data_IF_732975602798
#
_entry.id   IF_732975602798
#
_cell.length_a   1.000
_cell.length_b   1.000
_cell.length_c   1.000
_cell.angle_alpha   90.00
_cell.angle_beta   90.00
_cell.angle_gamma   90.00
#
_symmetry.space_group_name_H-M   'P 1'
#
loop_
_entity.id
_entity.type
_entity.pdbx_description
1 polymer ?
#
# COMPACT_ATOMS: atom_id res chain seq x y z
N UNK A 1 24.35 -18.20 21.48
CA UNK A 1 24.22 -17.49 20.30
C UNK A 1 24.93 -18.54 18.99
N UNK A 2 24.17 -19.39 18.31
CA UNK A 2 24.98 -20.39 17.43
C UNK A 2 24.35 -19.55 16.33
N UNK A 3 25.63 -19.06 15.28
CA UNK A 3 25.22 -18.72 14.04
C UNK A 3 24.70 -19.61 13.06
N UNK A 4 23.56 -19.71 12.88
CA UNK A 4 23.30 -20.50 11.27
C UNK A 4 23.64 -20.13 10.01
N UNK A 5 24.95 -20.78 9.79
CA UNK A 5 25.74 -20.35 8.25
C UNK A 5 24.74 -20.63 7.20
N UNK A 6 23.73 -20.48 6.57
CA UNK A 6 23.11 -20.87 5.11
C UNK A 6 24.16 -21.81 4.32
N UNK A 7 24.07 -23.06 4.14
CA UNK A 7 24.81 -23.61 2.66
C UNK A 7 25.08 -22.56 1.65
N UNK A 8 25.89 -22.01 1.18
CA UNK A 8 25.59 -21.41 -0.22
C UNK A 8 25.31 -22.90 -1.27
N UNK A 9 24.38 -22.91 -1.49
CA UNK A 9 23.78 -23.59 -2.68
C UNK A 9 23.65 -22.72 -4.00
N UNK A 10 24.05 -22.87 -5.10
CA UNK A 10 23.92 -21.83 -6.41
C UNK A 10 22.86 -20.60 -5.98
N UNK A 11 23.00 -19.69 -6.62
CA UNK A 11 21.30 -18.79 -6.56
C UNK A 11 20.22 -19.25 -7.55
N UNK A 12 19.17 -19.43 -6.76
CA UNK A 12 17.89 -20.01 -7.33
C UNK A 12 17.58 -19.36 -8.70
N UNK A 13 17.34 -20.72 -9.74
CA UNK A 13 17.16 -19.55 -11.12
C UNK A 13 16.06 -18.67 -11.17
N UNK A 14 16.40 -17.31 -11.22
CA UNK A 14 15.64 -15.91 -11.77
C UNK A 14 15.80 -15.98 -12.76
N UNK A 15 14.78 -14.85 -13.41
CA UNK A 15 14.86 -14.74 -15.10
C UNK A 15 16.32 -14.19 -14.99
N UNK A 16 16.52 -14.68 -16.49
CA UNK A 16 17.54 -15.13 -16.96
C UNK A 16 18.22 -13.55 -16.58
N UNK A 17 18.93 -13.22 -16.10
CA UNK A 17 19.45 -11.44 -15.99
C UNK A 17 20.85 -12.25 -16.70
N UNK A 18 21.51 -11.58 -17.44
CA UNK A 18 22.64 -10.97 -18.27
C UNK A 18 23.73 -10.75 -17.17
N UNK A 19 24.30 -10.83 -16.62
CA UNK A 19 25.41 -10.26 -15.30
C UNK A 19 25.46 -10.17 -13.80
N UNK A 20 24.34 -11.86 -13.80
CA UNK A 20 24.68 -12.12 -11.93
C UNK A 20 25.82 -12.21 -11.39
N UNK A 21 27.39 -12.29 -12.43
CA UNK A 21 28.43 -12.03 -12.30
C UNK A 21 29.13 -11.16 -11.91
N UNK A 22 28.73 -10.15 -12.15
CA UNK A 22 29.17 -8.50 -12.60
C UNK A 22 29.19 -8.04 -11.39
N UNK A 23 30.96 -7.56 -10.98
CA UNK A 23 31.25 -7.00 -9.72
C UNK A 23 30.25 -5.68 -9.74
N UNK A 24 30.05 -5.51 -8.27
CA UNK A 24 28.92 -4.05 -7.80
C UNK A 24 27.82 -4.59 -8.37
N UNK A 25 27.10 -5.60 -8.91
CA UNK A 25 25.93 -6.31 -8.84
C UNK A 25 25.81 -7.33 -7.92
N UNK A 26 24.67 -6.46 -6.25
CA UNK A 26 24.35 -7.33 -5.70
C UNK A 26 22.53 -7.89 -5.56
N UNK A 27 22.73 -9.23 -5.58
CA UNK A 27 21.20 -9.68 -5.42
C UNK A 27 21.06 -9.49 -3.38
N UNK A 28 19.61 -9.24 -3.25
CA UNK A 28 19.65 -8.91 -1.64
C UNK A 28 19.51 -9.82 -1.06
N UNK A 29 20.68 -9.96 0.13
CA UNK A 29 20.98 -11.11 1.12
C UNK A 29 22.42 -11.20 0.94
N UNK A 30 23.04 -10.34 0.12
CA UNK A 30 24.46 -10.66 -0.15
C UNK A 30 25.13 -9.05 1.18
N UNK A 31 26.12 -9.74 2.44
CA UNK A 31 26.09 -8.62 2.88
C UNK A 31 26.62 -7.71 2.21
N UNK A 32 26.58 -6.30 2.06
CA UNK A 32 26.78 -5.20 1.50
C UNK A 32 28.45 -4.71 2.36
N UNK A 33 29.50 -5.36 1.86
CA UNK A 33 30.46 -4.48 2.77
C UNK A 33 31.45 -3.74 1.07
N UNK A 34 31.31 -2.59 1.10
CA UNK A 34 31.83 -1.59 -0.30
C UNK A 34 33.05 -0.85 0.29
N UNK A 35 34.29 -0.95 -0.14
CA UNK A 35 35.21 -0.13 0.97
C UNK A 35 35.07 1.03 0.62
N UNK A 36 34.58 2.01 -1.32
CA UNK A 36 34.19 2.67 -1.47
C UNK A 36 33.14 3.18 -1.75
N UNK A 37 32.21 4.61 -1.24
CA UNK A 37 31.06 4.66 -1.39
C UNK A 37 30.54 4.99 -2.66
N UNK A 38 29.44 4.85 -3.66
CA UNK A 38 29.11 4.73 -4.49
C UNK A 38 28.30 6.71 -4.62
N UNK A 39 28.69 6.84 -5.64
CA UNK A 39 28.08 8.10 -5.82
C UNK A 39 26.28 8.18 -6.46
N UNK A 40 26.25 6.72 -7.34
CA UNK A 40 24.78 6.53 -8.13
C UNK A 40 24.63 4.73 -7.67
N UNK A 41 23.30 5.14 -7.46
CA UNK A 41 22.84 3.59 -7.02
C UNK A 41 21.51 3.00 -8.10
N UNK A 42 21.58 1.97 -9.06
CA UNK A 42 20.32 1.48 -9.65
C UNK A 42 19.79 0.17 -8.39
N UNK A 43 18.51 0.51 -8.13
CA UNK A 43 17.94 -0.46 -7.06
C UNK A 43 16.58 -1.32 -8.73
N UNK A 44 16.76 -2.57 -8.76
CA UNK A 44 15.89 -3.09 -9.30
C UNK A 44 14.57 -4.11 -8.76
N UNK A 45 13.72 -3.16 -8.70
CA UNK A 45 12.34 -3.75 -8.23
C UNK A 45 12.06 -2.84 -7.19
N UNK A 46 10.41 -2.75 -6.88
CA UNK A 46 9.59 -1.54 -5.60
C UNK A 46 9.10 -1.88 -4.75
N UNK A 47 9.72 -3.32 -3.84
CA UNK A 47 9.35 -3.75 -2.99
C UNK A 47 9.97 -3.51 -1.50
N UNK A 48 9.89 -3.82 -0.35
CA UNK A 48 10.04 -3.65 0.80
C UNK A 48 11.40 -3.16 0.59
N UNK A 49 12.78 -4.42 0.38
CA UNK A 49 14.11 -4.16 0.87
C UNK A 49 14.41 -3.46 -0.38
N UNK A 50 14.07 -2.86 -1.37
CA UNK A 50 14.32 -1.64 -2.25
C UNK A 50 13.88 -0.45 -1.44
N UNK A 51 12.91 -0.34 -1.02
CA UNK A 51 12.87 0.98 -0.68
C UNK A 51 13.03 1.03 0.83
N UNK A 52 13.77 -0.05 1.37
CA UNK A 52 14.80 0.74 3.14
C UNK A 52 16.29 0.27 1.98
N UNK A 53 16.58 -0.30 1.33
CA UNK A 53 17.87 0.04 0.65
C UNK A 53 18.05 1.67 -0.25
N UNK A 54 16.79 2.24 -0.37
CA UNK A 54 16.74 3.26 -1.37
C UNK A 54 17.13 4.52 -0.30
N UNK A 55 15.96 4.55 0.53
CA UNK A 55 16.03 5.23 1.70
C UNK A 55 17.64 5.54 2.17
N UNK A 56 18.55 4.58 2.80
CA UNK A 56 19.34 4.23 3.26
C UNK A 56 20.70 4.87 2.69
N UNK A 57 21.03 4.41 1.15
CA UNK A 57 21.74 5.15 0.16
C UNK A 57 21.39 6.35 -0.15
N UNK A 58 20.21 7.09 -0.13
CA UNK A 58 19.97 8.83 -0.47
C UNK A 58 20.50 9.49 1.01
N UNK A 59 20.13 8.70 1.88
CA UNK A 59 20.31 9.56 2.95
C UNK A 59 22.42 9.54 3.79
N UNK A 60 22.86 8.65 2.97
CA UNK A 60 24.12 8.78 2.81
C UNK A 60 24.82 9.50 1.49
N UNK A 61 23.71 10.08 0.87
CA UNK A 61 23.68 11.20 -0.44
C UNK A 61 23.90 10.38 -1.46
N UNK A 62 24.03 9.09 -2.00
CA UNK A 62 23.77 8.48 -3.62
C UNK A 62 22.52 8.74 -4.06
N UNK A 63 22.99 9.21 -4.96
CA UNK A 63 22.16 9.55 -6.39
C UNK A 63 21.23 7.78 -6.65
N UNK A 64 20.04 7.62 -6.45
CA UNK A 64 18.90 6.59 -6.07
C UNK A 64 18.12 6.84 -7.34
N UNK A 65 18.35 5.66 -8.27
CA UNK A 65 17.17 5.47 -9.60
C UNK A 65 16.83 3.61 -9.02
N UNK A 66 15.29 3.79 -8.95
CA UNK A 66 14.60 2.50 -8.56
C UNK A 66 13.85 2.43 -9.80
N UNK A 67 14.19 1.03 -10.56
CA UNK A 67 13.43 0.60 -11.75
C UNK A 67 12.39 -0.57 -11.38
N UNK A 68 11.16 -0.10 -11.63
CA UNK A 68 9.76 -1.20 -11.38
C UNK A 68 9.20 -1.67 -12.59
N UNK A 69 9.34 -2.91 -13.06
CA UNK A 69 8.59 -3.10 -14.45
C UNK A 69 6.71 -3.17 -14.21
N UNK A 70 6.52 -2.87 -13.24
CA UNK A 70 4.70 -2.31 -13.42
C UNK A 70 4.86 -1.09 -12.85
N UNK A 71 3.20 -0.78 -12.80
CA UNK A 71 3.01 0.90 -13.09
C UNK A 71 3.15 1.85 -11.35
N UNK A 72 3.64 0.41 -10.36
CA UNK A 72 3.43 1.24 -9.01
C UNK A 72 4.39 0.69 -7.98
N UNK A 73 5.21 1.27 -7.17
CA UNK A 73 6.00 0.59 -5.91
C UNK A 73 5.09 0.12 -5.04
N UNK A 74 5.44 -0.90 -3.96
CA UNK A 74 4.85 -1.29 -3.33
C UNK A 74 3.48 -2.22 -3.58
N UNK A 75 3.56 -3.39 -4.21
CA UNK A 75 2.23 -4.18 -4.70
C UNK A 75 1.56 -5.04 -4.00
N UNK A 76 1.64 -4.57 -2.24
CA UNK A 76 0.42 -4.72 -1.38
C UNK A 76 -0.47 -3.53 -1.20
N UNK A 77 0.43 -2.57 -1.52
CA UNK A 77 -1.15 -0.90 -1.71
C UNK A 77 -1.30 -1.05 -3.70
N UNK A 78 -2.54 -0.44 -3.13
CA UNK A 78 -3.35 -0.06 -4.27
C UNK A 78 -2.68 1.02 -4.92
N UNK A 79 -2.99 1.14 -6.36
CA UNK A 79 -2.10 2.16 -7.50
C UNK A 79 -2.30 3.68 -6.70
N UNK A 80 -3.57 3.98 -6.51
CA UNK A 80 -4.01 5.02 -5.98
C UNK A 80 -2.90 5.07 -4.20
N UNK A 81 -3.14 4.49 -3.63
CA UNK A 81 -2.54 4.30 -2.26
C UNK A 81 -1.04 4.87 -2.62
N UNK A 82 -0.20 3.72 -3.62
CA UNK A 82 0.98 4.39 -3.37
C UNK A 82 1.56 5.25 -4.26
N UNK A 83 0.72 5.80 -5.02
CA UNK A 83 0.68 7.70 -5.69
C UNK A 83 1.43 8.38 -4.51
N UNK A 84 1.31 8.49 -3.44
CA UNK A 84 1.66 8.95 -2.26
C UNK A 84 3.46 9.21 -1.45
N UNK A 85 3.61 7.39 -1.66
CA UNK A 85 4.96 6.98 -1.74
C UNK A 85 5.61 7.61 -2.63
N UNK A 86 5.38 7.50 -4.29
CA UNK A 86 5.98 7.71 -5.44
C UNK A 86 6.53 9.54 -5.38
N UNK A 87 5.17 10.12 -5.13
CA UNK A 87 5.41 11.80 -4.75
C UNK A 87 5.89 11.82 -3.74
N UNK A 88 6.11 11.73 -2.66
CA UNK A 88 7.19 11.17 -1.95
C UNK A 88 8.65 11.28 -1.70
N UNK A 89 9.02 10.24 -2.63
CA UNK A 89 10.32 9.68 -3.12
C UNK A 89 11.21 10.59 -3.62
N UNK A 90 10.42 11.16 -4.76
CA UNK A 90 10.70 12.24 -6.20
C UNK A 90 10.87 13.32 -5.57
N UNK A 91 10.05 14.06 -4.33
CA UNK A 91 10.60 15.13 -3.35
C UNK A 91 12.18 15.10 -2.90
N UNK A 92 11.66 13.74 -2.69
CA UNK A 92 13.68 13.07 -1.92
C UNK A 92 14.57 12.83 -2.51
N UNK A 93 14.12 13.69 -4.18
CA UNK A 93 15.63 13.34 -5.05
C UNK A 93 15.47 11.84 -5.74
N UNK A 94 14.91 10.74 -5.21
CA UNK A 94 14.97 9.90 -5.75
C UNK A 94 14.33 9.83 -7.39
N UNK A 95 15.41 9.23 -8.03
CA UNK A 95 14.59 9.15 -9.87
C UNK A 95 13.71 7.29 -9.59
N UNK A 96 12.49 7.72 -10.15
CA UNK A 96 11.49 6.25 -10.35
C UNK A 96 11.01 6.04 -11.82
N UNK A 97 11.45 5.32 -12.41
CA UNK A 97 11.40 4.71 -13.17
C UNK A 97 10.54 3.43 -13.32
N UNK A 98 9.18 3.80 -13.37
CA UNK A 98 8.11 2.71 -13.56
C UNK A 98 7.86 2.37 -14.61
N UNK A 99 6.69 0.97 -14.88
CA UNK A 99 6.65 0.18 -15.87
C UNK A 99 8.26 0.29 -17.23
N UNK A 100 9.07 -0.07 -16.29
CA UNK A 100 10.44 -0.17 -16.70
C UNK A 100 10.98 -1.51 -16.00
N UNK A 101 11.51 -2.53 -17.13
CA UNK A 101 11.75 -3.94 -16.16
C UNK A 101 13.12 -3.78 -17.12
N UNK A 102 14.15 -4.36 -16.16
CA UNK A 102 15.70 -4.71 -16.36
C UNK A 102 15.59 -6.39 -16.82
N UNK A 103 16.11 -6.18 -18.04
CA UNK A 103 16.72 -7.26 -18.72
C UNK A 103 17.96 -7.93 -18.49
N UNK A 104 18.74 -7.11 -17.92
CA UNK A 104 20.37 -7.45 -17.35
C UNK A 104 20.87 -6.33 -17.09
N UNK A 105 22.54 -6.98 -16.47
CA UNK A 105 23.56 -5.85 -16.15
C UNK A 105 24.57 -6.38 -17.26
N UNK A 106 25.28 -4.70 -17.35
CA UNK A 106 26.64 -5.06 -18.54
C UNK A 106 27.46 -4.14 -17.35
N UNK A 107 29.01 -4.53 -17.71
CA UNK A 107 29.64 -4.20 -16.82
C UNK A 107 31.29 -3.56 -18.06
N UNK A 108 31.11 -1.84 -17.63
CA UNK A 108 31.94 -1.60 -18.46
C UNK A 108 33.02 -0.55 -17.79
N UNK A 109 34.15 -1.51 -17.84
CA UNK A 109 35.02 -0.86 -16.31
C UNK A 109 34.79 -1.02 -15.20
N UNK A 110 34.52 0.12 -14.16
CA UNK A 110 34.14 0.45 -13.34
C UNK A 110 32.47 0.49 -12.86
N UNK A 111 32.12 1.07 -14.39
CA UNK A 111 30.66 0.72 -14.14
C UNK A 111 29.66 0.49 -14.20
N UNK A 112 28.94 0.15 -13.87
CA UNK A 112 27.58 -0.87 -14.38
C UNK A 112 26.63 -0.36 -14.70
N UNK A 113 26.22 -0.92 -16.12
CA UNK A 113 25.00 -0.44 -16.34
C UNK A 113 23.98 -1.67 -16.63
N UNK A 114 22.46 -1.32 -15.51
CA UNK A 114 21.69 -1.56 -16.21
C UNK A 114 20.63 -1.77 -17.32
N UNK A 115 20.28 -2.70 -17.92
CA UNK A 115 20.03 -3.05 -19.64
C UNK A 115 18.43 -3.21 -19.17
N UNK A 116 17.22 -1.84 -19.63
CA UNK A 116 16.15 -2.08 -19.67
C UNK A 116 15.77 -2.69 -20.96
N UNK A 117 14.32 -3.37 -20.82
CA UNK A 117 13.47 -3.27 -21.81
C UNK A 117 13.26 -2.18 -22.75
N UNK A 118 13.71 -2.08 -24.41
CA UNK A 118 13.74 -1.09 -25.15
C UNK A 118 15.41 -0.76 -25.40
N UNK A 119 16.34 -1.32 -25.24
CA UNK A 119 17.59 -1.00 -25.38
C UNK A 119 18.42 0.04 -24.73
N UNK A 120 17.54 0.98 -23.60
CA UNK A 120 18.19 1.81 -22.96
C UNK A 120 19.45 1.12 -21.85
N UNK A 121 20.59 1.89 -21.39
CA UNK A 121 21.54 1.22 -20.89
C UNK A 121 21.62 2.68 -19.23
N UNK A 122 21.26 2.12 -18.21
CA UNK A 122 21.34 3.52 -17.04
C UNK A 122 22.61 2.90 -16.02
N UNK A 123 23.53 4.10 -17.21
CA UNK A 123 24.98 3.57 -15.81
C UNK A 123 24.37 3.77 -13.69
N UNK A 124 25.23 3.16 -13.07
CA UNK A 124 25.39 3.42 -11.97
C UNK A 124 26.51 2.78 -11.42
N UNK A 125 27.01 3.12 -10.23
CA UNK A 125 28.26 2.84 -9.38
C UNK A 125 28.00 1.50 -8.65
N UNK A 126 26.93 1.62 -8.35
CA UNK A 126 25.89 0.17 -8.11
C UNK A 126 24.59 -0.45 -8.37
N UNK A 127 24.63 -1.64 -8.16
CA UNK A 127 22.98 -2.10 -8.73
C UNK A 127 22.48 -3.27 -7.77
N UNK A 128 21.57 -3.40 -7.14
CA UNK A 128 21.10 -3.59 -6.01
C UNK A 128 20.11 -4.44 -6.71
N UNK A 129 19.54 -5.78 -7.22
CA UNK A 129 18.51 -6.71 -6.97
C UNK A 129 17.73 -7.13 -6.23
N UNK A 130 16.56 -6.62 -6.24
CA UNK A 130 15.17 -7.12 -5.37
C UNK A 130 14.00 -7.40 -6.07
N UNK A 131 14.26 -8.21 -6.93
CA UNK A 131 13.21 -8.28 -8.17
C UNK A 131 11.76 -9.45 -7.64
N UNK A 132 12.05 -9.96 -6.42
CA UNK A 132 11.52 -10.83 -5.38
C UNK A 132 12.18 -11.96 -4.77
N UNK A 133 11.02 -12.86 -3.82
CA UNK A 133 11.94 -14.22 -3.31
C UNK A 133 11.44 -15.25 -4.52
N UNK A 134 12.35 -16.61 -4.16
CA UNK A 134 11.40 -17.84 -4.74
C UNK A 134 11.90 -18.91 -3.60
N UNK A 135 10.54 -19.47 -3.33
CA UNK A 135 10.60 -20.62 -2.54
C UNK A 135 11.89 -21.42 -2.44
N UNK A 136 12.77 -21.65 -1.82
CA UNK A 136 14.26 -22.27 -1.67
C UNK A 136 13.70 -23.62 -1.31
N UNK A 137 13.21 -24.62 -2.47
CA UNK A 137 12.81 -25.80 -2.39
C UNK A 137 13.14 -27.41 -3.02
N UNK A 138 14.87 -27.03 -3.49
CA UNK A 138 15.18 -28.04 -4.14
C UNK A 138 15.60 -29.27 -3.40
N UNK A 139 15.72 -29.47 -1.40
CA UNK A 139 15.77 -29.73 -0.74
C UNK A 139 14.34 -30.82 -0.57
N UNK A 140 13.40 -30.32 -0.67
CA UNK A 140 11.94 -30.67 -0.82
C UNK A 140 11.39 -31.42 -1.77
N UNK A 141 12.00 -30.84 -3.14
CA UNK A 141 11.92 -31.75 -4.36
C UNK A 141 12.45 -32.98 -4.29
N UNK A 142 13.77 -33.07 -3.23
CA UNK A 142 14.73 -34.15 -3.49
C UNK A 142 13.94 -35.10 -2.64
N UNK A 143 13.32 -34.57 -1.30
CA UNK A 143 12.92 -35.35 -0.43
C UNK A 143 11.41 -35.66 -0.26
N UNK A 144 10.81 -35.65 -2.10
CA UNK A 144 9.48 -35.59 -2.41
C UNK A 144 8.23 -35.32 -1.88
N UNK A 145 8.65 -34.48 -1.31
CA UNK A 145 7.52 -33.66 0.02
C UNK A 145 6.51 -32.57 -1.02
N UNK A 146 5.56 -32.77 -0.96
CA UNK A 146 4.52 -32.20 -1.38
C UNK A 146 4.71 -30.73 -1.63
N UNK A 147 4.75 -29.77 -2.81
CA UNK A 147 5.04 -28.44 -2.98
C UNK A 147 3.22 -27.89 -4.01
N UNK A 148 3.17 -26.77 -3.72
CA UNK A 148 1.86 -26.18 -3.92
C UNK A 148 2.63 -25.44 -5.19
N UNK A 149 1.11 -24.74 -5.31
CA UNK A 149 1.39 -24.27 -7.53
C UNK A 149 2.26 -22.53 -7.45
N UNK A 150 2.83 -22.52 -6.44
CA UNK A 150 4.01 -21.39 -6.26
C UNK A 150 5.26 -21.86 -5.98
N UNK A 151 5.33 -22.91 -5.46
CA UNK A 151 6.35 -23.61 -5.26
C UNK A 151 6.91 -23.56 -3.83
N UNK A 152 5.77 -23.10 -2.95
CA UNK A 152 5.64 -23.40 -1.42
C UNK A 152 5.61 -24.82 -1.42
N UNK A 153 6.42 -25.10 0.02
CA UNK A 153 6.13 -26.64 0.57
C UNK A 153 4.57 -26.59 1.41
N UNK A 154 4.09 -27.62 1.27
CA UNK A 154 2.71 -27.37 1.55
C UNK A 154 2.97 -28.35 2.98
N UNK A 155 2.41 -27.31 3.85
CA UNK A 155 2.39 -27.70 5.54
C UNK A 155 0.88 -27.83 5.70
N UNK A 156 0.98 -28.53 7.12
CA UNK A 156 -0.59 -28.36 8.28
C UNK A 156 -0.84 -27.38 8.93
N UNK A 157 -1.70 -27.35 9.60
CA UNK A 157 -1.93 -26.53 10.69
C UNK A 157 -0.95 -26.86 11.94
N UNK A 158 -0.33 -27.67 12.07
CA UNK A 158 1.12 -28.57 12.89
C UNK A 158 2.47 -28.21 12.64
N UNK A 159 2.23 -27.72 11.26
CA UNK A 159 3.91 -27.32 10.48
C UNK A 159 4.17 -28.75 9.93
N UNK A 160 3.70 -29.62 9.80
CA UNK A 160 4.23 -30.63 9.27
C UNK A 160 3.86 -30.83 7.93
N UNK A 161 4.93 -31.54 7.29
CA UNK A 161 4.94 -31.88 5.65
C UNK A 161 3.77 -32.99 4.81
N UNK A 162 3.98 -33.31 3.85
CA UNK A 162 3.26 -34.72 3.20
C UNK A 162 4.09 -35.74 3.72
N UNK A 163 5.51 -35.70 4.20
CA UNK A 163 6.42 -36.78 4.83
C UNK A 163 5.95 -36.66 6.49
N UNK A 164 6.03 -38.05 6.85
CA UNK A 164 5.98 -38.01 8.53
C UNK A 164 7.39 -37.40 9.26
N UNK A 165 7.40 -37.08 10.41
CA UNK A 165 8.53 -36.49 10.97
C UNK A 165 9.31 -35.74 10.45
N UNK A 166 8.91 -34.86 9.37
CA UNK A 166 9.65 -33.52 8.38
C UNK A 166 8.48 -32.45 8.61
N UNK A 167 9.19 -31.48 9.15
CA UNK A 167 8.08 -30.04 9.15
C UNK A 167 9.01 -29.06 8.75
N UNK A 168 7.92 -28.21 8.43
CA UNK A 168 8.46 -26.94 7.41
C UNK A 168 8.05 -25.78 7.72
N UNK A 169 8.68 -24.40 8.11
CA UNK A 169 8.48 -23.16 8.48
C UNK A 169 8.93 -22.12 7.87
N UNK A 170 8.62 -20.66 7.55
CA UNK A 170 8.74 -19.99 7.47
C UNK A 170 8.96 -19.66 5.73
N UNK A 171 9.37 -18.74 4.92
CA UNK A 171 9.53 -18.24 3.84
C UNK A 171 9.39 -19.29 2.48
N UNK A 172 9.56 -20.30 3.18
CA UNK A 172 9.14 -21.66 2.05
C UNK A 172 8.32 -22.22 2.21
N UNK A 173 7.25 -21.83 2.56
CA UNK A 173 5.80 -22.87 2.93
C UNK A 173 4.84 -21.95 2.59
N UNK A 174 3.59 -22.90 2.03
CA UNK A 174 2.68 -22.49 1.48
C UNK A 174 1.31 -22.45 2.58
N UNK A 175 0.94 -21.35 3.15
CA UNK A 175 0.05 -21.32 4.69
C UNK A 175 -1.89 -20.36 3.84
N UNK A 176 -2.43 -20.96 4.75
CA UNK A 176 -3.75 -20.14 4.34
C UNK A 176 -3.72 -18.44 4.53
N UNK A 177 -4.16 -18.16 3.61
CA UNK A 177 -4.34 -16.57 3.93
C UNK A 177 -5.72 -16.50 4.34
N UNK A 178 -6.25 -15.69 6.11
CA UNK A 178 -6.91 -15.96 6.22
C UNK A 178 -8.11 -15.41 5.90
N UNK A 179 -8.16 -14.26 5.07
CA UNK A 179 -9.25 -13.53 4.16
C UNK A 179 -9.81 -14.32 3.10
N UNK A 180 -8.90 -15.39 2.32
CA UNK A 180 -9.28 -16.03 0.99
C UNK A 180 -9.85 -17.56 1.74
N UNK A 181 -9.04 -18.07 2.82
CA UNK A 181 -8.92 -19.40 3.11
C UNK A 181 -7.79 -20.09 2.28
N UNK A 182 -7.27 -19.44 0.81
CA UNK A 182 -6.44 -20.08 0.06
C UNK A 182 -5.02 -20.24 0.45
N UNK A 183 -3.96 -21.16 0.12
CA UNK A 183 -2.91 -21.17 0.70
C UNK A 183 -2.23 -20.22 -0.50
N UNK A 184 -1.43 -19.77 0.22
CA UNK A 184 -0.44 -19.07 -0.56
C UNK A 184 1.29 -18.45 0.10
N UNK A 185 1.73 -18.36 -0.62
CA UNK A 185 3.22 -17.61 0.09
C UNK A 185 3.06 -16.28 0.78
N UNK A 186 3.26 -15.90 2.03
CA UNK A 186 3.42 -14.92 3.04
C UNK A 186 5.17 -14.67 3.58
N UNK A 187 5.71 -14.39 2.90
CA UNK A 187 7.34 -14.32 3.18
C UNK A 187 7.83 -12.95 4.44
N UNK A 188 7.03 -13.15 5.22
CA UNK A 188 7.07 -12.21 6.29
C UNK A 188 7.68 -12.85 7.73
N UNK A 189 8.67 -12.16 9.08
CA UNK A 189 9.15 -12.73 9.98
C UNK A 189 8.26 -12.87 11.01
N UNK A 190 7.28 -12.16 11.02
CA UNK A 190 5.97 -12.24 12.33
C UNK A 190 5.33 -13.80 11.85
N UNK A 191 4.98 -14.27 10.62
CA UNK A 191 4.83 -15.44 10.34
C UNK A 191 5.32 -16.86 10.70
N UNK A 192 6.65 -16.69 10.44
CA UNK A 192 7.91 -17.31 10.02
C UNK A 192 8.22 -17.75 11.61
N UNK A 193 8.38 -16.89 12.53
CA UNK A 193 8.31 -16.80 14.01
C UNK A 193 7.58 -17.60 14.57
N UNK A 194 6.35 -17.44 14.54
CA UNK A 194 4.91 -18.32 14.96
C UNK A 194 5.57 -19.60 14.43
N UNK A 195 5.05 -19.94 13.14
CA UNK A 195 5.54 -20.90 12.63
C UNK A 195 6.89 -22.25 13.12
N UNK A 196 8.21 -21.29 13.32
CA UNK A 196 9.26 -21.88 13.97
C UNK A 196 8.45 -22.33 15.69
N UNK A 197 7.38 -21.90 15.88
CA UNK A 197 7.23 -22.10 17.84
C UNK A 197 6.39 -23.12 17.70
N UNK A 198 5.38 -23.36 17.02
CA UNK A 198 4.60 -24.31 16.96
C UNK A 198 4.62 -25.37 16.02
N UNK A 199 6.06 -25.74 14.99
CA UNK A 199 6.49 -26.75 14.83
C UNK A 199 7.61 -27.29 15.86
N UNK A 200 8.07 -26.28 16.71
CA UNK A 200 8.81 -26.75 18.04
C UNK A 200 7.83 -27.47 19.09
N UNK A 201 7.22 -26.59 19.62
CA UNK A 201 5.93 -27.50 20.30
C UNK A 201 5.24 -28.30 19.96
N UNK A 202 4.90 -28.93 18.63
CA UNK A 202 4.76 -30.62 17.95
C UNK A 202 5.79 -31.73 18.03
N UNK A 203 7.27 -31.31 17.41
CA UNK A 203 7.79 -31.89 17.79
C UNK A 203 8.31 -32.89 19.19
N UNK A 204 8.01 -31.65 20.57
CA UNK A 204 7.85 -32.00 21.63
C UNK A 204 7.15 -32.82 22.01
N UNK A 205 6.22 -33.06 21.43
CA UNK A 205 4.69 -34.02 21.41
C UNK A 205 3.55 -33.30 22.13
N UNK A 206 3.41 -31.52 21.46
CA UNK A 206 2.38 -30.81 21.46
C UNK A 206 1.80 -30.85 20.71
N UNK A 207 0.14 -29.85 21.03
CA UNK A 207 -0.72 -29.79 19.69
C UNK A 207 -1.08 -28.02 19.39
N UNK A 208 0.15 -27.55 19.14
CA UNK A 208 0.24 -26.52 18.82
C UNK A 208 -0.39 -26.33 17.00
N UNK A 209 -0.93 -25.12 17.31
CA UNK A 209 -1.96 -24.99 15.77
C UNK A 209 -1.72 -23.23 14.92
N UNK A 210 -0.98 -23.99 13.85
CA UNK A 210 -0.87 -22.31 12.75
C UNK A 210 -1.89 -21.58 11.78
N UNK A 211 -2.91 -21.43 12.40
CA UNK A 211 -3.73 -20.50 11.38
C UNK A 211 -3.92 -20.08 10.15
N UNK A 212 -2.60 -19.92 9.94
CA UNK A 212 -2.55 -19.17 8.89
C UNK A 212 -1.74 -17.41 8.82
N UNK A 213 -2.37 -16.55 7.98
CA UNK A 213 -1.77 -14.65 8.17
C UNK A 213 -2.31 -14.35 7.00
N UNK A 214 -2.71 -12.78 7.44
CA UNK A 214 -3.36 -12.45 6.39
C UNK A 214 -2.56 -10.87 5.79
N UNK A 215 -1.30 -11.15 6.08
CA UNK A 215 -0.16 -10.60 5.23
C UNK A 215 0.06 -8.76 5.87
N UNK A 216 -0.37 -9.04 7.02
CA UNK A 216 0.01 -7.60 7.60
C UNK A 216 1.90 -7.26 7.99
N UNK A 217 1.55 -6.07 7.25
CA UNK A 217 3.15 -5.21 7.29
C UNK A 217 3.15 -3.59 7.01
N UNK A 218 4.61 -3.45 7.88
CA UNK A 218 4.61 -1.80 7.98
C UNK A 218 5.89 -1.96 7.38
N UNK A 219 6.05 -0.43 6.47
CA UNK A 219 7.23 0.01 6.29
C UNK A 219 8.00 1.42 6.31
N UNK A 220 9.17 2.02 6.74
CA UNK A 220 9.37 3.64 6.80
C UNK A 220 10.21 3.38 5.65
N UNK A 221 9.59 4.64 4.81
CA UNK A 221 10.61 5.46 3.70
C UNK A 221 10.60 6.76 3.79
N UNK A 222 11.45 7.16 4.16
CA UNK A 222 11.85 8.13 4.69
C UNK A 222 11.49 8.49 5.89
N UNK A 223 10.69 9.72 5.78
CA UNK A 223 9.75 10.37 6.99
C UNK A 223 8.27 9.80 7.03
N UNK A 224 7.62 8.52 5.56
CA UNK A 224 6.49 8.14 5.33
C UNK A 224 6.26 7.05 5.67
N UNK A 225 5.61 6.55 6.44
CA UNK A 225 4.96 5.03 6.92
C UNK A 225 3.80 4.81 6.16
N UNK A 226 4.38 3.46 5.53
CA UNK A 226 3.27 2.89 4.75
C UNK A 226 3.04 1.65 5.41
N UNK A 227 1.52 1.31 5.58
CA UNK A 227 1.09 -0.68 6.21
C UNK A 227 0.17 -0.65 5.11
N UNK A 228 0.05 -2.05 5.40
CA UNK A 228 -1.13 -2.80 4.87
C UNK A 228 -1.36 -3.95 5.45
N UNK A 229 -2.58 -4.71 5.72
CA UNK A 229 -3.24 -5.84 6.00
C UNK A 229 -3.72 -6.46 5.07
N UNK A 230 -3.95 -7.79 5.18
CA UNK A 230 -5.41 -8.29 4.49
C UNK A 230 -5.31 -8.32 2.80
N UNK A 231 -6.24 -8.08 2.05
CA UNK A 231 -6.32 -7.58 0.21
C UNK A 231 -6.56 -5.80 -0.04
N UNK A 232 -5.97 -5.71 -1.33
CA UNK A 232 -5.85 -4.92 -1.99
C UNK A 232 -7.01 -4.77 -2.86
N UNK A 233 -7.71 -4.04 -3.62
CA UNK A 233 -9.05 -4.09 -4.75
C UNK A 233 -8.62 -5.03 -5.13
N UNK A 234 -7.19 -5.21 -6.06
CA UNK A 234 -7.02 -6.09 -6.71
C UNK A 234 -6.78 -7.51 -6.56
N UNK A 235 -6.57 -8.32 -5.52
CA UNK A 235 -6.48 -9.09 -5.24
C UNK A 235 -8.04 -9.76 -4.64
N UNK A 236 -8.67 -8.64 -3.76
CA UNK A 236 -10.08 -8.81 -3.68
C UNK A 236 -10.93 -8.97 -4.83
N UNK A 237 -10.79 -8.17 -6.22
CA UNK A 237 -11.05 -8.64 -7.47
C UNK A 237 -10.30 -9.91 -8.24
N UNK A 238 -9.45 -10.43 -7.78
CA UNK A 238 -8.77 -11.58 -7.96
C UNK A 238 -9.68 -13.30 -7.74
N UNK A 239 -10.19 -12.61 -6.16
CA UNK A 239 -10.83 -13.60 -5.29
C UNK A 239 -12.24 -13.64 -5.50
N UNK A 240 -12.55 -12.83 -6.67
CA UNK A 240 -14.29 -12.58 -6.98
C UNK A 240 -14.88 -12.41 -5.52
N UNK A 241 -14.47 -11.47 -5.47
CA UNK A 241 -15.27 -10.84 -3.26
C UNK A 241 -15.74 -9.53 -4.32
N UNK A 242 -17.19 -9.54 -3.74
CA UNK A 242 -17.81 -8.00 -4.34
C UNK A 242 -17.56 -7.32 -2.64
N UNK A 243 -17.19 -5.87 -2.89
CA UNK A 243 -16.58 -5.13 -1.70
C UNK A 243 -17.16 -3.64 -1.89
N UNK A 244 -16.96 -2.93 -0.85
CA UNK A 244 -17.01 -1.53 -0.88
C UNK A 244 -15.45 -1.29 -0.29
N UNK A 245 -15.53 0.21 -0.29
CA UNK A 245 -14.31 0.57 -0.06
C UNK A 245 -14.56 2.03 0.62
N UNK A 246 -13.85 2.40 1.39
CA UNK A 246 -13.79 3.52 2.42
C UNK A 246 -12.37 4.60 2.08
N UNK A 247 -12.19 5.09 1.44
CA UNK A 247 -10.85 6.19 1.55
C UNK A 247 -11.44 7.32 2.55
N UNK A 248 -10.49 8.06 3.51
CA UNK A 248 -10.36 8.70 4.72
C UNK A 248 -8.96 9.69 5.01
N UNK A 249 -9.03 10.80 5.18
CA UNK A 249 -6.76 11.11 5.02
C UNK A 249 -7.60 12.47 6.26
N UNK A 250 -8.02 11.59 7.86
CA UNK A 250 -7.98 11.87 9.21
C UNK A 250 -6.22 12.38 9.59
N UNK A 251 -6.16 13.20 10.45
CA UNK A 251 -4.94 13.58 11.06
C UNK A 251 -4.89 12.69 12.04
N UNK A 252 -3.50 12.33 12.15
CA UNK A 252 -2.83 11.67 13.11
C UNK A 252 -3.22 11.31 15.02
N UNK A 253 -3.57 12.66 14.77
CA UNK A 253 -3.73 12.98 16.44
C UNK A 253 -4.77 14.44 16.60
N UNK A 254 -5.12 15.11 17.36
CA UNK A 254 -6.19 16.28 17.20
C UNK A 254 -6.02 17.51 17.29
N UNK A 255 -6.82 17.92 15.99
CA UNK A 255 -5.84 19.13 14.75
C UNK A 255 -6.03 20.55 16.14
N UNK A 256 -6.08 20.70 17.55
CA UNK A 256 -5.77 21.44 18.32
C UNK A 256 -4.36 21.50 18.76
N UNK A 257 -3.74 20.13 18.70
CA UNK A 257 -2.90 19.85 19.30
C UNK A 257 -1.54 20.11 18.21
N UNK A 258 -0.37 20.71 18.55
CA UNK A 258 1.01 20.83 17.37
C UNK A 258 1.00 19.22 17.39
N UNK A 259 1.60 19.34 15.52
CA UNK A 259 2.38 18.91 14.97
C UNK A 259 1.10 17.54 14.38
N UNK A 260 -0.06 17.72 14.18
CA UNK A 260 -0.97 17.16 13.23
C UNK A 260 -0.41 16.70 12.10
N UNK A 261 -0.14 15.40 11.61
CA UNK A 261 -0.11 15.04 10.30
C UNK A 261 -1.34 14.12 9.75
N UNK A 262 -1.69 14.43 8.34
CA UNK A 262 -2.56 13.50 8.08
C UNK A 262 -1.80 12.32 7.51
N UNK A 263 -2.52 11.03 7.58
CA UNK A 263 -3.04 10.24 6.97
C UNK A 263 -3.68 9.89 5.79
N UNK A 264 -3.35 8.94 4.19
CA UNK A 264 -4.56 8.22 4.15
C UNK A 264 -5.27 6.84 4.40
N UNK A 265 -5.79 6.63 4.82
CA UNK A 265 -6.25 5.34 4.87
C UNK A 265 -7.43 4.76 3.85
N UNK A 266 -7.25 3.64 3.54
CA UNK A 266 -7.85 3.05 2.61
C UNK A 266 -8.77 1.24 2.55
N UNK A 267 -9.74 1.15 3.28
CA UNK A 267 -10.31 0.35 3.80
C UNK A 267 -11.41 -0.60 2.98
N UNK A 268 -11.34 -2.02 2.53
CA UNK A 268 -11.89 -2.62 2.19
C UNK A 268 -12.67 -3.95 2.90
N UNK A 269 -14.06 -3.70 2.91
CA UNK A 269 -14.74 -4.68 3.20
C UNK A 269 -15.92 -5.12 2.24
N UNK A 270 -16.63 -6.89 2.73
CA UNK A 270 -17.46 -7.35 2.02
C UNK A 270 -18.98 -6.81 2.04
N UNK A 271 -19.29 -6.33 0.86
CA UNK A 271 -20.88 -6.15 0.68
C UNK A 271 -22.17 -7.25 1.16
N UNK A 272 -22.41 -6.77 2.02
CA UNK A 272 -23.55 -7.82 3.06
C UNK A 272 -23.37 -8.06 4.10
N UNK A 273 -22.00 -8.82 3.88
CA UNK A 273 -21.51 -9.17 5.06
C UNK A 273 -20.96 -8.40 6.23
N UNK A 274 -20.43 -7.03 5.83
CA UNK A 274 -19.55 -5.92 6.15
C UNK A 274 -17.88 -7.10 7.01
N UNK A 275 -17.81 -7.97 6.49
CA UNK A 275 -16.48 -8.31 6.65
C UNK A 275 -15.40 -7.42 6.27
N UNK A 276 -14.39 -7.79 7.16
CA UNK A 276 -13.53 -6.75 7.07
C UNK A 276 -12.04 -7.47 5.72
N UNK A 277 -11.81 -6.79 4.59
CA UNK A 277 -11.18 -7.61 3.51
C UNK A 277 -9.73 -7.44 3.21
N UNK A 278 -9.55 -5.87 3.99
CA UNK A 278 -8.15 -5.23 4.10
C UNK A 278 -8.03 -4.03 4.25
N UNK A 279 -6.79 -3.65 4.81
CA UNK A 279 -6.57 -1.90 4.61
C UNK A 279 -5.36 -1.60 4.40
N UNK A 280 -5.10 -0.37 4.04
CA UNK A 280 -3.39 -0.10 3.44
C UNK A 280 -3.63 1.75 4.29
N UNK A 281 -2.69 2.47 4.64
CA UNK A 281 -2.21 3.23 5.10
C UNK A 281 -1.21 3.90 4.59
N UNK A 282 -0.86 5.13 4.53
CA UNK A 282 0.38 6.06 4.30
C UNK A 282 0.11 7.22 4.79
N UNK A 283 1.04 7.31 5.87
CA UNK A 283 1.40 8.92 6.26
C UNK A 283 2.46 9.07 6.92
N UNK A 284 2.81 10.44 8.02
CA UNK A 284 4.19 10.04 8.44
C UNK A 284 3.68 9.23 10.34
N UNK A 285 2.66 9.38 10.83
CA UNK A 285 2.91 9.22 12.35
C UNK A 285 1.41 8.61 12.50
N UNK A 286 1.73 7.25 13.34
CA UNK A 286 0.43 6.78 14.15
C UNK A 286 -0.01 5.46 13.46
N UNK A 287 0.55 5.32 11.50
CA UNK A 287 -0.33 4.43 10.75
C UNK A 287 0.25 2.78 10.97
N UNK A 288 1.25 2.73 11.68
CA UNK A 288 1.51 1.49 12.89
C UNK A 288 0.58 1.45 13.77
N UNK A 289 0.19 2.36 14.61
CA UNK A 289 -1.32 2.17 15.52
C UNK A 289 -2.56 1.65 14.86
N UNK A 290 -3.08 2.31 13.81
CA UNK A 290 -4.26 2.16 13.08
C UNK A 290 -4.11 0.86 12.35
N UNK A 291 -2.69 0.79 11.45
CA UNK A 291 -3.14 -0.88 10.64
C UNK A 291 -3.16 -2.15 11.90
N UNK A 292 -2.53 -2.46 12.69
CA UNK A 292 -2.55 -2.91 13.83
C UNK A 292 -4.15 -3.13 14.39
N UNK A 293 -4.51 -2.26 14.82
CA UNK A 293 -5.95 -2.01 14.88
C UNK A 293 -6.65 -3.13 14.15
N UNK A 294 -6.67 -2.57 12.69
CA UNK A 294 -7.26 -3.24 11.74
C UNK A 294 -7.37 -4.63 11.44
N UNK A 295 -6.16 -4.84 11.53
CA UNK A 295 -5.59 -6.12 11.46
C UNK A 295 -5.84 -6.93 12.84
N UNK A 296 -6.13 -6.56 14.17
CA UNK A 296 -6.70 -7.08 14.68
C UNK A 296 -8.13 -7.47 14.60
N UNK A 297 -9.06 -6.51 14.54
CA UNK A 297 -9.81 -6.42 14.03
C UNK A 297 -10.77 -7.16 12.96
N UNK A 298 -9.81 -7.54 12.03
CA UNK A 298 -9.84 -8.50 10.93
C UNK A 298 -9.66 -9.83 11.17
N UNK A 299 -8.78 -10.22 12.21
CA UNK A 299 -8.18 -11.43 12.55
C UNK A 299 -9.52 -11.73 13.34
N UNK A 300 -10.20 -10.77 14.72
CA UNK A 300 -11.36 -11.53 15.55
C UNK A 300 -12.61 -11.51 14.62
N UNK A 301 -12.76 -10.84 13.36
CA UNK A 301 -13.83 -11.16 12.62
C UNK A 301 -14.82 -10.40 12.78
N UNK A 302 -14.37 -8.98 13.60
CA UNK A 302 -15.34 -7.61 13.89
C UNK A 302 -15.70 -7.43 12.55
N UNK A 303 -17.13 -7.03 12.00
CA UNK A 303 -17.51 -6.54 11.05
C UNK A 303 -17.10 -5.33 11.32
N UNK A 304 -16.96 -4.12 9.43
CA UNK A 304 -16.48 -2.74 9.67
C UNK A 304 -17.38 -1.74 10.77
N UNK A 305 -18.76 -2.24 10.57
CA UNK A 305 -19.51 -1.14 11.29
C UNK A 305 -18.83 -1.12 12.94
N UNK A 306 -18.68 -2.07 13.33
CA UNK A 306 -18.22 -2.47 14.67
C UNK A 306 -17.01 -1.58 14.83
N UNK A 307 -16.12 -1.08 14.31
CA UNK A 307 -14.94 -0.33 14.23
C UNK A 307 -15.30 1.25 14.97
N UNK A 308 -16.47 1.65 14.85
CA UNK A 308 -17.43 3.05 15.37
C UNK A 308 -16.86 2.63 17.33
N UNK A 309 -17.53 1.82 17.60
CA UNK A 309 -17.53 0.94 18.99
C UNK A 309 -16.09 0.62 19.76
N UNK A 310 -15.31 0.69 19.04
CA UNK A 310 -13.58 0.78 19.44
C UNK A 310 -13.51 1.57 20.78
N UNK A 311 -13.54 1.27 21.94
CA UNK A 311 -12.97 2.18 22.90
C UNK A 311 -11.24 1.78 22.89
N UNK A 312 -10.94 2.99 22.06
CA UNK A 312 -9.80 2.95 21.88
C UNK A 312 -8.76 4.52 22.68
N UNK A 313 -7.30 4.03 23.22
CA UNK A 313 -6.83 5.68 23.63
C UNK A 313 -6.66 6.37 23.28
N UNK A 314 -6.92 7.56 23.74
CA UNK A 314 -7.15 8.85 23.37
C UNK A 314 -6.76 9.81 24.74
N UNK A 315 -5.43 10.54 23.72
CA UNK A 315 -4.97 11.74 24.81
C UNK A 315 -4.28 12.88 23.18
N UNK A 316 -4.21 14.13 23.21
CA UNK A 316 -4.24 14.87 22.44
C UNK A 316 -3.16 14.62 21.32
N UNK A 317 -1.83 14.33 21.98
CA UNK A 317 -0.74 14.37 21.09
C UNK A 317 -0.61 12.77 20.54
N UNK A 318 -2.08 11.70 20.85
CA UNK A 318 -1.45 10.08 20.16
C UNK A 318 -2.64 10.00 19.15
N UNK A 319 -4.04 10.79 19.44
CA UNK A 319 -5.07 10.74 18.47
C UNK A 319 -5.78 11.85 18.71
N UNK A 320 -7.09 11.21 17.94
CA UNK A 320 -8.64 12.10 17.91
C UNK A 320 -9.43 11.77 19.08
N UNK A 321 -10.12 12.06 19.68
CA UNK A 321 -11.18 11.49 20.42
C UNK A 321 -12.15 10.38 19.83
N UNK A 322 -12.38 10.87 18.39
CA UNK A 322 -12.51 9.89 17.45
C UNK A 322 -11.45 9.40 16.49
N UNK A 323 -10.63 7.83 17.09
CA UNK A 323 -9.79 7.77 16.78
C UNK A 323 -9.70 7.95 14.41
N UNK A 324 -8.90 7.74 14.19
CA UNK A 324 -9.09 7.21 12.33
C UNK A 324 -9.78 5.88 12.06
N UNK A 325 -9.89 4.89 12.72
CA UNK A 325 -10.10 3.68 13.07
C UNK A 325 -12.01 3.50 13.31
N UNK A 326 -12.20 4.50 14.47
CA UNK A 326 -13.39 4.63 14.64
C UNK A 326 -14.27 5.17 13.48
N UNK A 327 -13.76 6.33 12.88
CA UNK A 327 -14.18 7.27 11.69
C UNK A 327 -14.54 6.44 10.66
N UNK A 328 -13.70 5.54 10.19
CA UNK A 328 -13.77 4.13 9.35
C UNK A 328 -15.55 3.32 9.77
N UNK A 329 -15.11 3.07 10.96
CA UNK A 329 -16.76 2.12 11.12
C UNK A 329 -17.92 3.27 11.33
N UNK A 330 -17.58 4.83 11.55
CA UNK A 330 -18.49 5.53 11.22
C UNK A 330 -19.24 5.88 9.78
N UNK A 331 -17.86 5.88 8.72
CA UNK A 331 -18.44 5.95 7.56
C UNK A 331 -18.94 5.06 7.23
N UNK A 332 -18.20 3.47 7.16
CA UNK A 332 -19.40 2.21 7.12
C UNK A 332 -20.53 2.26 7.56
N UNK A 333 -21.24 2.56 8.48
CA UNK A 333 -22.49 2.38 9.11
C UNK A 333 -23.24 3.55 8.17
N UNK A 334 -22.79 4.52 8.19
CA UNK A 334 -23.72 6.19 7.40
C UNK A 334 -23.59 5.04 5.77
N UNK A 335 -22.77 4.58 5.13
CA UNK A 335 -23.37 4.09 3.72
C UNK A 335 -24.05 2.99 3.80
N UNK A 336 -24.08 2.03 4.83
CA UNK A 336 -24.62 0.58 4.64
C UNK A 336 -26.50 0.78 5.46
N UNK A 337 -26.26 2.29 6.04
CA UNK A 337 -27.66 2.70 6.19
C UNK A 337 -28.15 3.74 4.86
N UNK A 338 -27.36 3.90 4.43
CA UNK A 338 -27.33 4.98 3.00
C UNK A 338 -27.87 6.17 3.35
N UNK A 339 -27.34 6.57 4.33
CA UNK A 339 -27.04 8.28 4.95
C UNK A 339 -26.52 8.89 4.08
N UNK A 340 -25.77 8.83 3.39
CA UNK A 340 -24.65 9.17 2.48
C UNK A 340 -24.08 7.92 1.35
N UNK A 341 -24.59 8.77 0.36
CA UNK A 341 -23.64 8.07 -0.98
C UNK A 341 -21.98 8.01 -1.08
N UNK A 342 -21.24 7.98 -1.92
CA UNK A 342 -20.00 8.25 -2.42
C UNK A 342 -19.73 7.92 -3.48
N UNK A 343 -18.67 8.93 -4.21
CA UNK A 343 -18.13 8.11 -5.28
C UNK A 343 -16.51 8.28 -5.24
N UNK A 344 -15.96 7.37 -6.72
CA UNK A 344 -14.58 7.54 -5.90
C UNK A 344 -13.83 8.52 -6.97
N UNK A 345 -12.16 8.19 -7.34
CA UNK A 345 -11.10 9.22 -7.92
C UNK A 345 -11.66 8.65 -9.36
N UNK A 346 -11.80 6.78 -9.79
CA UNK A 346 -11.96 6.93 -10.86
C UNK A 346 -13.01 6.81 -12.00
N UNK A 347 -14.24 7.33 -10.88
CA UNK A 347 -15.66 8.30 -11.46
C UNK A 347 -15.34 9.48 -11.80
N UNK A 348 -14.38 10.39 -11.77
CA UNK A 348 -14.13 11.69 -11.93
C UNK A 348 -14.35 11.74 -12.77
N UNK A 349 -13.25 11.28 -13.71
CA UNK A 349 -13.38 11.30 -15.57
C UNK A 349 -14.97 11.02 -16.12
N UNK A 350 -15.42 10.22 -15.68
CA UNK A 350 -16.69 9.83 -16.53
C UNK A 350 -18.19 10.42 -15.95
N UNK A 351 -18.16 12.05 -14.48
CA UNK A 351 -19.17 12.27 -14.47
C UNK A 351 -19.24 13.47 -15.68
N UNK A 352 -21.01 13.50 -16.16
CA UNK A 352 -21.10 14.64 -17.21
C UNK A 352 -21.00 15.78 -16.83
N UNK A 353 -20.43 16.56 -18.03
CA UNK A 353 -19.91 17.82 -17.78
C UNK A 353 -20.94 19.17 -18.92
N UNK A 354 -22.19 18.51 -19.22
CA UNK A 354 -23.77 18.61 -20.16
C UNK A 354 -24.43 19.91 -19.10
N UNK A 355 -24.19 19.84 -17.81
CA UNK A 355 -25.20 20.13 -16.91
C UNK A 355 -26.55 19.23 -16.43
N UNK A 356 -26.46 18.06 -16.37
CA UNK A 356 -27.37 17.52 -16.13
C UNK A 356 -26.89 16.50 -14.57
N UNK A 357 -25.52 16.56 -14.20
CA UNK A 357 -25.21 17.03 -12.98
C UNK A 357 -24.69 18.21 -12.16
N UNK A 358 -24.43 18.54 -10.88
CA UNK A 358 -23.75 19.56 -10.58
C UNK A 358 -22.89 18.95 -9.40
N UNK A 359 -21.44 19.62 -9.58
CA UNK A 359 -19.98 19.16 -9.50
C UNK A 359 -19.85 20.41 -8.49
N UNK A 360 -19.73 20.54 -7.33
CA UNK A 360 -19.33 21.37 -6.57
C UNK A 360 -18.07 21.25 -5.42
N UNK A 361 -17.15 21.80 -5.30
CA UNK A 361 -15.96 21.77 -4.68
C UNK A 361 -16.31 22.49 -2.74
N UNK A 362 -16.74 22.10 -1.91
CA UNK A 362 -16.96 22.33 -0.88
C UNK A 362 -15.42 22.84 -0.01
N UNK A 363 -14.21 23.49 -1.01
CA UNK A 363 -13.09 24.13 -0.16
C UNK A 363 -12.90 25.38 -0.17
N UNK A 364 -12.60 26.17 0.73
CA UNK A 364 -12.09 27.79 0.55
C UNK A 364 -11.38 27.74 -0.84
N UNK A 365 -11.62 29.34 -1.15
CA UNK A 365 -11.33 29.80 -2.28
C UNK A 365 -10.31 30.15 -2.45
N UNK A 366 -9.43 29.59 -1.91
CA UNK A 366 -7.63 29.69 -1.75
C UNK A 366 -7.20 28.64 -2.17
N UNK A 367 -7.71 27.02 -1.13
CA UNK A 367 -7.66 26.11 -1.70
C UNK A 367 -7.96 25.52 -3.21
N UNK A 368 -9.23 26.16 -3.74
CA UNK A 368 -9.77 25.69 -5.24
C UNK A 368 -8.76 26.64 -6.09
N UNK A 369 -8.30 27.46 -5.79
CA UNK A 369 -7.58 28.49 -6.76
C UNK A 369 -5.97 28.00 -7.04
N UNK A 370 -5.83 26.95 -6.19
CA UNK A 370 -4.68 26.35 -6.09
C UNK A 370 -4.22 25.24 -6.76
N UNK A 371 -5.88 24.81 -7.42
CA UNK A 371 -6.02 23.62 -8.27
C UNK A 371 -7.74 22.88 -8.04
N UNK A 372 -8.34 22.73 -9.13
CA UNK A 372 -9.66 21.86 -8.97
C UNK A 372 -9.36 20.99 -9.43
N UNK A 373 -10.74 20.06 -9.69
CA UNK A 373 -11.14 19.02 -10.43
C UNK A 373 -11.86 19.65 -11.30
N UNK A 374 -11.63 19.37 -12.69
CA UNK A 374 -12.50 20.13 -13.78
C UNK A 374 -13.96 20.06 -13.62
N UNK A 375 -14.57 21.06 -14.49
CA UNK A 375 -16.13 21.40 -14.17
C UNK A 375 -16.65 21.04 -12.61
N UNK A 376 -16.11 21.35 -11.38
CA UNK A 376 -16.37 21.54 -10.33
C UNK A 376 -16.28 23.00 -10.10
N UNK A 377 -17.60 23.69 -9.35
CA UNK A 377 -17.40 24.82 -8.98
C UNK A 377 -17.36 24.92 -7.34
N UNK A 378 -16.69 25.98 -6.95
CA UNK A 378 -16.56 26.60 -5.86
C UNK A 378 -18.06 26.78 -5.18
N UNK A 379 -18.41 26.27 -3.85
CA UNK A 379 -19.09 26.43 -2.87
C UNK A 379 -18.66 26.52 -1.43
N UNK A 380 -17.72 27.43 -1.08
CA UNK A 380 -17.59 26.99 0.48
C UNK A 380 -18.29 26.22 1.39
N UNK A 381 -18.15 25.40 2.07
CA UNK A 381 -18.69 24.39 3.31
C UNK A 381 -19.78 25.61 3.65
N UNK A 382 -18.95 26.82 4.50
CA UNK A 382 -19.42 27.84 5.35
C UNK A 382 -20.79 28.81 4.53
N UNK A 383 -20.59 28.73 3.40
CA UNK A 383 -21.57 29.70 2.42
C UNK A 383 -22.35 28.63 1.79
N UNK A 384 -22.34 27.34 1.77
CA UNK A 384 -23.36 26.83 1.13
C UNK A 384 -25.07 26.26 1.63
N UNK A 385 -25.39 27.15 2.49
CA UNK A 385 -26.47 27.28 3.27
C UNK A 385 -27.27 28.50 2.53
N UNK A 386 -26.24 29.31 2.17
CA UNK A 386 -26.96 30.19 1.48
C UNK A 386 -27.22 30.84 0.33
N UNK A 387 -26.10 29.76 -0.45
CA UNK A 387 -26.52 28.91 -1.65
C UNK A 387 -27.39 27.89 -2.81
N UNK A 388 -27.96 27.56 -1.20
CA UNK A 388 -29.22 26.49 -1.74
C UNK A 388 -30.08 26.69 -3.46
N UNK A 389 -30.40 27.75 -2.66
CA UNK A 389 -31.10 28.28 -4.36
C UNK A 389 -30.60 28.31 -5.26
N UNK A 390 -29.26 28.12 -5.59
CA UNK A 390 -28.54 28.28 -7.05
C UNK A 390 -28.03 26.95 -7.65
N UNK A 391 -28.33 26.01 -6.67
CA UNK A 391 -28.34 24.36 -6.77
C UNK A 391 -29.42 23.89 -7.39
N UNK A 392 -29.61 23.37 -8.54
CA UNK A 392 -30.35 22.68 -9.06
C UNK A 392 -31.09 21.37 -9.04
N UNK A 393 -32.30 22.46 -8.47
CA UNK A 393 -32.83 20.75 -7.81
C UNK A 393 -33.30 19.56 -8.92
N UNK A 394 -33.53 18.38 -8.33
CA UNK A 394 -33.72 17.34 -9.22
C UNK A 394 -32.76 16.96 -10.20
N UNK A 395 -31.43 17.22 -9.59
CA UNK A 395 -30.00 16.69 -10.32
C UNK A 395 -29.26 16.08 -9.10
N UNK A 396 -28.59 15.36 -9.69
CA UNK A 396 -27.52 14.30 -8.61
C UNK A 396 -26.46 15.69 -8.60
N UNK A 397 -26.11 15.88 -7.37
CA UNK A 397 -24.88 16.44 -6.87
C UNK A 397 -23.34 15.63 -6.13
N UNK A 398 -22.36 15.94 -7.08
CA UNK A 398 -20.99 15.08 -6.29
C UNK A 398 -20.19 16.63 -6.01
N UNK A 399 -20.12 16.10 -4.75
CA UNK A 399 -19.44 17.28 -3.96
C UNK A 399 -17.97 16.63 -3.26
N UNK A 400 -17.24 17.36 -3.60
CA UNK A 400 -15.95 17.41 -3.44
C UNK A 400 -14.86 18.34 -2.02
N UNK A 401 -14.55 17.81 -1.08
CA UNK A 401 -13.27 18.69 -0.70
C UNK A 401 -11.95 18.22 -0.73
N UNK A 402 -11.27 18.78 0.38
CA UNK A 402 -9.82 18.55 0.57
C UNK A 402 -9.63 17.11 0.96
N UNK A 403 -10.15 16.47 1.75
CA UNK A 403 -10.02 15.28 2.38
C UNK A 403 -10.95 14.25 2.58
N UNK A 404 -12.54 14.83 2.33
CA UNK A 404 -14.04 14.41 2.50
C UNK A 404 -14.74 14.33 3.72
N UNK A 405 -14.11 15.19 4.48
CA UNK A 405 -15.10 15.40 5.66
C UNK A 405 -15.99 16.50 5.11
N UNK A 406 -15.25 17.91 4.84
CA UNK A 406 -16.42 18.48 4.22
C UNK A 406 -17.66 18.60 3.66
N UNK A 407 -16.88 18.07 2.19
CA UNK A 407 -17.60 17.21 1.54
C UNK A 407 -19.05 15.90 1.96
N UNK A 408 -18.58 15.21 3.06
CA UNK A 408 -19.56 14.68 3.78
C UNK A 408 -20.76 15.70 4.36
N UNK A 409 -20.15 17.03 4.81
CA UNK A 409 -20.78 17.74 6.18
C UNK A 409 -21.84 18.25 4.98
N UNK A 410 -21.20 18.52 3.52
CA UNK A 410 -22.18 19.39 2.77
C UNK A 410 -23.55 18.32 1.95
N UNK A 411 -22.95 17.28 1.78
CA UNK A 411 -23.90 16.10 1.43
C UNK A 411 -24.53 16.18 2.40
N UNK A 412 -24.52 16.00 3.72
CA UNK A 412 -25.76 15.92 4.75
C UNK A 412 -26.41 17.48 4.90
N UNK A 413 -25.71 18.36 4.43
CA UNK A 413 -26.46 19.82 4.60
C UNK A 413 -27.68 19.75 3.54
N UNK A 414 -27.40 18.98 2.19
CA UNK A 414 -27.95 19.02 0.68
C UNK A 414 -29.09 17.68 1.14
N UNK A 415 -28.76 16.90 1.39
CA UNK A 415 -29.63 15.81 2.18
C UNK A 415 -31.15 15.99 2.21
N UNK A 416 -30.74 16.70 3.33
CA UNK A 416 -31.63 17.80 4.54
C UNK A 416 -32.96 18.36 3.80
N UNK A 417 -32.22 19.04 2.19
CA UNK A 417 -32.79 19.97 1.40
C UNK A 417 -33.61 19.12 0.81
N UNK A 418 -33.53 17.49 0.60
CA UNK A 418 -33.94 17.03 -0.71
C UNK A 418 -32.62 16.44 -1.73
N UNK A 419 -31.77 16.89 -2.11
CA UNK A 419 -31.09 16.99 -3.21
C UNK A 419 -30.28 15.21 -3.08
N UNK A 420 -30.20 14.63 -4.06
CA UNK A 420 -29.51 13.40 -4.52
C UNK A 420 -28.07 13.62 -4.23
N UNK A 421 -27.47 13.42 -3.17
CA UNK A 421 -25.79 13.84 -3.23
C UNK A 421 -24.93 12.61 -2.78
N UNK A 422 -23.72 12.81 -3.61
CA UNK A 422 -22.36 12.23 -3.46
C UNK A 422 -21.40 12.62 -2.71
N UNK A 423 -20.98 11.82 -2.08
CA UNK A 423 -19.56 12.42 -1.09
C UNK A 423 -18.23 12.05 -1.85
N UNK A 424 -17.37 12.78 -2.57
CA UNK A 424 -15.73 12.49 -2.57
C UNK A 424 -14.76 11.46 -1.55
N UNK A 425 -15.39 10.31 -2.00
CA UNK A 425 -13.88 9.52 -0.89
C UNK A 425 -12.70 9.38 -0.91
N UNK A 426 -12.09 10.77 -0.12
CA UNK A 426 -10.54 10.39 0.08
C UNK A 426 -10.39 12.11 -0.12
N UNK A 427 -11.36 13.19 -0.87
CA UNK A 427 -11.01 14.27 -1.56
C UNK A 427 -10.09 14.47 -2.12
N UNK A 428 -9.60 16.12 -2.76
CA UNK A 428 -9.07 16.53 -4.10
C UNK A 428 -7.53 16.05 -4.01
N UNK A 429 -7.03 16.06 -2.00
CA UNK A 429 -5.72 15.71 -2.01
C UNK A 429 -5.26 14.37 -2.55
N UNK A 430 -6.10 13.17 -2.53
CA UNK A 430 -6.45 11.96 -2.97
C UNK A 430 -6.13 11.61 -4.82
N UNK A 431 -7.48 12.38 -5.09
CA UNK A 431 -7.11 12.68 -6.64
C UNK A 431 -5.93 13.41 -6.95
N UNK A 432 -5.81 14.62 -6.14
CA UNK A 432 -4.50 15.20 -6.81
C UNK A 432 -3.00 14.34 -7.25
N UNK A 433 -3.24 13.24 -5.78
CA UNK A 433 -1.94 12.67 -5.57
C UNK A 433 -1.63 11.73 -7.12
N UNK A 434 -2.70 11.06 -7.64
CA UNK A 434 -3.24 10.25 -8.54
C UNK A 434 -3.06 11.09 -9.69
N UNK A 435 -3.12 12.27 -10.16
CA UNK A 435 -3.30 12.83 -11.35
C UNK A 435 -1.67 13.32 -11.33
N UNK A 436 -1.20 13.84 -10.50
CA UNK A 436 0.08 14.14 -10.40
C UNK A 436 1.18 13.35 -10.70
N UNK A 437 0.87 11.58 -10.16
CA UNK A 437 1.47 10.68 -10.79
C UNK A 437 0.86 10.11 -12.04
N UNK A 438 0.50 10.24 -12.79
CA UNK A 438 0.11 9.99 -14.11
C UNK A 438 0.86 11.50 -15.14
N UNK A 439 0.78 12.16 -14.54
CA UNK A 439 1.08 13.51 -15.73
C UNK A 439 2.64 13.60 -15.26
N UNK A 440 3.35 13.44 -14.56
CA UNK A 440 4.23 13.07 -14.33
C UNK A 440 5.06 11.40 -14.74
N UNK A 441 4.52 10.50 -15.45
CA UNK A 441 4.96 9.28 -15.55
C UNK A 441 4.79 9.48 -17.51
N UNK A 442 4.07 10.43 -18.18
CA UNK A 442 3.98 10.83 -19.36
C UNK A 442 4.76 11.88 -19.33
N UNK A 443 5.54 12.70 -18.66
CA UNK A 443 5.94 13.98 -19.35
C UNK A 443 7.83 14.00 -18.76
N UNK A 444 7.92 12.65 -18.43
CA UNK A 444 9.51 12.89 -17.94
C UNK A 444 10.11 13.66 -17.15
N UNK A 445 9.84 14.16 -15.71
CA UNK A 445 10.28 15.29 -15.01
C UNK A 445 11.61 15.29 -14.98
N UNK A 446 12.13 16.56 -15.43
CA UNK A 446 13.44 16.83 -14.71
C UNK A 446 13.32 17.28 -13.40
N UNK A 447 13.82 16.88 -12.15
CA UNK A 447 14.12 17.87 -11.07
C UNK A 447 13.95 19.11 -11.05
N UNK A 448 13.12 19.59 -10.71
CA UNK A 448 13.48 20.79 -10.55
C UNK A 448 12.59 22.09 -11.36
N UNK A 449 11.01 21.77 -11.98
CA UNK A 449 10.48 22.09 -12.77
C UNK A 449 9.04 22.45 -11.70
N UNK A 450 8.45 23.92 -11.55
CA UNK A 450 7.45 24.08 -10.98
C UNK A 450 5.90 23.38 -11.58
N UNK A 451 5.13 23.30 -11.21
CA UNK A 451 3.71 22.84 -11.29
C UNK A 451 2.56 23.40 -12.27
N UNK A 452 2.26 22.67 -13.69
CA UNK A 452 2.01 23.07 -13.89
C UNK A 452 0.51 23.71 -13.32
#
# INVERSE_FOLDING_TARGET
>A
MTSFSWPRGPPPPGPRCLGWTVPGCFPCGQSFVERNRPKTAVLAGGGFISLEMAENLAEMGVEVTILQRIPQLMNPLDYDMATFLHSHLRRKGMHLRLNTAVAGFRQEGETISALVEGGEAIPADLAILAIGVTPENALAKQAGLALGSRGGIVVNQRMETSVPDIYAVGDAVEIPHLVTGENTLISLAGPANKQGRVAADNICGGDSRYLGAQGSSVVKVCELTVAATGLNEKAAQAAGLSYEKIVLSPLSHAGYYPGGKLMTMKVLYEKGSQRLLGAQIVGHEGVDKRIDVLATAMQAGLPVTALKDLDLAYAPPYASAKDPVNLVGFMAENLEQGVVKQFHWEDVAGLPRDGSVTLLDARTPGEYSGGCAEGFVNVPLDELRDHLGEIAPGKPVYVMCQSGLRSYLACRILAQDGYDCYNFSGGYRFYESVLLDRWTRQNAYPCGVERP
#
